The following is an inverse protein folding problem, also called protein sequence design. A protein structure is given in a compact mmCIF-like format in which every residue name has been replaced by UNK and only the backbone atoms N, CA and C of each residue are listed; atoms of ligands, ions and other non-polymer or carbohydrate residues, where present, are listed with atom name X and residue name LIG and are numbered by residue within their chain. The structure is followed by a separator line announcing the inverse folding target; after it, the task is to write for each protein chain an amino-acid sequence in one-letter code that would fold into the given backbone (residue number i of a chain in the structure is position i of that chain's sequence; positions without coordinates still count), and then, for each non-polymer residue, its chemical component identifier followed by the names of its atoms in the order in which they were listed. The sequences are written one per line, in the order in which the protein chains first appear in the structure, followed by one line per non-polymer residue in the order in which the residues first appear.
data_IF_779003250732
#
_entry.id   IF_779003250732
#
_cell.length_a   1.000
_cell.length_b   1.000
_cell.length_c   1.000
_cell.angle_alpha   90.00
_cell.angle_beta   90.00
_cell.angle_gamma   90.00
#
_symmetry.space_group_name_H-M   'P 1'
#
loop_
_entity.id
_entity.type
_entity.pdbx_description
1 polymer ?
#
# COMPACT_ATOMS: atom_id res chain seq x y z
N UNK A 1 -59.80 0.99 -29.09
CA UNK A 1 -59.26 1.14 -29.63
C UNK A 1 -57.55 0.92 -28.97
N UNK A 2 -56.55 0.08 -28.59
CA UNK A 2 -56.17 -0.91 -29.61
C UNK A 2 -55.28 -0.30 -29.54
N UNK A 3 -54.03 -0.51 -29.40
CA UNK A 3 -53.10 -2.07 -29.08
C UNK A 3 -52.32 -2.28 -28.10
N UNK A 4 -51.73 -2.21 -27.22
CA UNK A 4 -51.50 -3.94 -27.48
C UNK A 4 -49.94 -4.59 -27.63
N UNK A 5 -49.42 -5.59 -26.97
CA UNK A 5 -48.04 -5.62 -26.92
C UNK A 5 -47.02 -5.37 -26.61
N UNK A 6 -46.09 -5.36 -25.69
CA UNK A 6 -45.00 -6.44 -25.09
C UNK A 6 -44.03 -6.98 -26.23
N UNK A 7 -42.72 -6.95 -25.28
CA UNK A 7 -42.28 -8.36 -25.50
C UNK A 7 -40.82 -7.46 -25.21
N UNK A 8 -40.10 -9.20 -24.04
CA UNK A 8 -39.07 -8.43 -23.13
C UNK A 8 -37.48 -9.05 -24.18
N UNK A 9 -36.47 -8.99 -24.07
CA UNK A 9 -35.69 -9.77 -24.60
C UNK A 9 -34.21 -9.58 -24.10
N UNK A 10 -33.54 -10.15 -22.87
CA UNK A 10 -32.59 -10.45 -22.54
C UNK A 10 -31.91 -11.48 -23.45
N UNK A 11 -30.62 -11.21 -23.83
CA UNK A 11 -29.34 -11.88 -24.75
C UNK A 11 -28.36 -12.13 -24.12
N UNK A 12 -28.62 -12.94 -22.70
CA UNK A 12 -27.52 -14.07 -22.37
C UNK A 12 -26.74 -15.30 -23.17
N UNK A 13 -25.43 -15.09 -23.73
CA UNK A 13 -24.30 -15.08 -24.78
C UNK A 13 -23.78 -16.44 -24.44
N UNK A 14 -23.45 -17.27 -23.48
CA UNK A 14 -22.50 -18.09 -22.99
C UNK A 14 -22.65 -19.21 -23.82
N UNK A 15 -21.53 -18.86 -24.58
CA UNK A 15 -20.99 -20.21 -25.20
C UNK A 15 -20.42 -21.09 -24.35
N UNK A 16 -21.21 -22.46 -24.30
CA UNK A 16 -20.78 -23.83 -23.54
C UNK A 16 -21.24 -25.30 -24.50
N UNK A 17 -20.04 -25.44 -24.71
CA UNK A 17 -19.80 -26.86 -25.99
C UNK A 17 -19.64 -28.34 -24.90
N UNK A 18 -20.42 -29.17 -24.93
CA UNK A 18 -20.26 -30.51 -23.88
C UNK A 18 -19.71 -31.53 -25.00
N UNK A 19 -19.53 -32.72 -24.46
CA UNK A 19 -19.55 -34.13 -24.98
C UNK A 19 -18.18 -34.45 -25.84
N UNK A 20 -17.04 -35.38 -25.81
CA UNK A 20 -17.10 -36.75 -24.94
C UNK A 20 -16.34 -37.67 -25.42
N UNK A 21 -15.67 -38.59 -24.55
CA UNK A 21 -15.87 -39.38 -23.29
C UNK A 21 -14.99 -40.59 -22.92
N UNK A 22 -14.86 -41.25 -21.48
CA UNK A 22 -14.38 -42.20 -21.11
C UNK A 22 -12.87 -41.81 -20.93
N UNK A 23 -12.42 -42.55 -20.16
CA UNK A 23 -12.57 -43.55 -19.15
C UNK A 23 -11.06 -43.18 -18.06
N UNK A 24 -10.69 -44.38 -17.21
CA UNK A 24 -11.88 -44.76 -15.82
C UNK A 24 -11.06 -44.04 -14.59
N UNK A 25 -11.94 -43.93 -13.30
CA UNK A 25 -11.11 -43.74 -12.05
C UNK A 25 -10.79 -45.54 -11.12
N UNK A 26 -9.46 -45.37 -11.16
CA UNK A 26 -9.25 -45.93 -10.12
C UNK A 26 -9.05 -45.25 -8.65
N UNK A 27 -9.88 -46.05 -7.60
CA UNK A 27 -9.57 -46.18 -6.48
C UNK A 27 -8.29 -47.06 -6.11
N UNK A 28 -7.69 -46.65 -4.64
CA UNK A 28 -7.60 -47.02 -3.83
C UNK A 28 -6.40 -47.08 -2.55
N UNK A 29 -6.12 -46.25 -1.41
CA UNK A 29 -5.75 -46.64 -0.19
C UNK A 29 -4.13 -46.65 -0.17
N UNK A 30 -3.92 -45.72 0.32
CA UNK A 30 -3.05 -46.44 2.08
C UNK A 30 -1.25 -45.54 1.71
N UNK A 31 -0.86 -45.50 2.98
CA UNK A 31 0.57 -44.86 2.98
C UNK A 31 1.47 -45.96 3.28
N UNK A 32 2.76 -45.95 2.47
CA UNK A 32 3.74 -46.74 2.32
C UNK A 32 5.16 -46.44 2.35
N UNK A 33 6.04 -46.34 3.59
CA UNK A 33 7.43 -46.49 3.98
C UNK A 33 7.91 -46.78 2.90
N UNK A 34 8.45 -46.23 1.55
CA UNK A 34 9.60 -46.95 1.11
C UNK A 34 10.67 -45.81 1.06
N UNK A 35 11.69 -46.23 1.84
CA UNK A 35 13.20 -45.95 1.82
C UNK A 35 13.65 -47.40 0.94
N UNK A 36 13.82 -45.98 -0.18
CA UNK A 36 14.65 -46.82 -1.75
C UNK A 36 15.86 -46.03 -1.75
N UNK A 37 17.58 -46.53 -1.21
CA UNK A 37 18.35 -46.28 -1.47
C UNK A 37 19.09 -45.73 -2.52
N UNK A 38 19.98 -44.81 -3.32
CA UNK A 38 20.78 -45.31 -4.80
C UNK A 38 19.86 -45.11 -5.66
N UNK A 39 19.22 -43.81 -6.70
CA UNK A 39 20.65 -43.82 -7.89
C UNK A 39 19.95 -42.31 -7.82
N UNK A 40 21.14 -41.31 -7.96
CA UNK A 40 20.81 -40.19 -9.42
C UNK A 40 21.69 -40.08 -10.35
N UNK A 41 20.40 -39.53 -11.08
CA UNK A 41 20.63 -39.02 -12.47
C UNK A 41 20.88 -37.47 -12.07
N UNK A 42 22.48 -36.99 -12.63
CA UNK A 42 22.66 -35.64 -12.61
C UNK A 42 21.85 -35.00 -13.87
N UNK A 43 20.83 -34.22 -13.00
CA UNK A 43 19.86 -33.17 -13.40
C UNK A 43 20.56 -32.31 -13.48
N UNK A 44 20.54 -30.95 -14.25
CA UNK A 44 21.24 -29.65 -14.05
C UNK A 44 20.90 -28.78 -12.85
N UNK A 45 21.68 -28.58 -12.06
CA UNK A 45 21.16 -27.54 -11.26
C UNK A 45 21.11 -26.40 -12.23
N UNK A 46 20.03 -25.98 -12.50
CA UNK A 46 19.62 -24.38 -13.20
C UNK A 46 19.79 -24.36 -11.15
N UNK A 47 20.48 -22.79 -11.55
CA UNK A 47 20.60 -22.17 -10.34
C UNK A 47 19.61 -21.56 -9.87
N UNK A 48 17.99 -21.98 -9.40
CA UNK A 48 17.34 -21.46 -8.97
C UNK A 48 17.94 -20.55 -7.54
N UNK A 49 18.49 -19.55 -7.49
CA UNK A 49 18.30 -18.57 -6.74
C UNK A 49 17.59 -18.11 -5.64
N UNK A 50 17.40 -19.46 -4.62
CA UNK A 50 16.30 -18.82 -3.61
C UNK A 50 16.65 -17.65 -2.88
N UNK A 51 16.22 -16.85 -3.58
CA UNK A 51 16.56 -15.29 -2.98
C UNK A 51 15.86 -15.56 -1.35
N UNK A 52 16.11 -14.28 -0.62
CA UNK A 52 15.76 -14.67 0.95
C UNK A 52 14.56 -14.09 0.78
N UNK A 53 13.69 -14.91 1.44
CA UNK A 53 12.21 -13.79 2.06
C UNK A 53 12.61 -12.51 2.14
N UNK A 54 12.19 -11.59 1.57
CA UNK A 54 12.36 -10.03 1.73
C UNK A 54 11.53 -9.88 2.75
N UNK A 55 12.32 -9.69 4.16
CA UNK A 55 12.11 -9.26 5.10
C UNK A 55 12.10 -7.86 5.26
N UNK A 56 12.97 -7.85 4.44
CA UNK A 56 13.92 -6.35 4.36
C UNK A 56 12.60 -5.41 3.54
N UNK A 57 11.76 -4.78 4.74
CA UNK A 57 10.75 -3.68 3.81
C UNK A 57 9.75 -3.61 4.72
N UNK A 58 9.38 -4.46 4.96
CA UNK A 58 7.40 -5.16 5.47
C UNK A 58 7.24 -3.98 6.55
N UNK A 59 8.11 -2.79 6.97
CA UNK A 59 7.70 -1.75 8.23
C UNK A 59 8.40 -0.52 7.84
N UNK A 60 8.90 -0.08 6.27
CA UNK A 60 9.70 0.71 6.37
C UNK A 60 9.08 2.40 6.47
N UNK A 61 7.67 2.10 6.00
CA UNK A 61 6.91 3.60 5.27
C UNK A 61 5.75 3.76 7.02
N UNK A 62 5.62 2.54 7.61
CA UNK A 62 5.03 2.62 8.80
C UNK A 62 5.00 4.00 9.73
N UNK A 63 5.44 5.07 10.15
CA UNK A 63 5.54 6.11 10.42
C UNK A 63 4.09 7.02 9.26
N UNK A 64 4.68 7.09 8.30
CA UNK A 64 3.82 7.68 7.41
C UNK A 64 2.34 7.21 7.04
N UNK A 65 2.56 5.38 6.81
CA UNK A 65 1.33 5.12 7.01
C UNK A 65 0.19 5.06 8.15
N UNK A 66 0.85 5.49 8.98
CA UNK A 66 -0.10 5.90 10.24
C UNK A 66 -0.39 7.46 10.31
N UNK A 67 0.50 8.68 9.58
CA UNK A 67 0.21 9.90 9.31
C UNK A 67 -0.72 9.97 8.31
N UNK A 68 -0.76 9.25 7.73
CA UNK A 68 -1.54 9.41 6.46
C UNK A 68 -3.10 8.92 6.82
N UNK A 69 -3.22 7.95 7.14
CA UNK A 69 -4.51 7.19 7.78
C UNK A 69 -5.32 8.10 9.21
N UNK A 70 -4.30 8.74 10.05
CA UNK A 70 -4.96 9.57 11.74
C UNK A 70 -6.02 10.47 10.36
N UNK A 71 -7.23 10.78 10.79
CA UNK A 71 -8.26 11.87 10.85
C UNK A 71 -7.60 12.98 11.09
N UNK A 72 -6.81 13.32 11.92
CA UNK A 72 -6.11 14.42 12.30
C UNK A 72 -4.21 14.00 12.29
N UNK A 73 -3.70 14.92 10.95
CA UNK A 73 -2.53 14.61 11.14
C UNK A 73 -1.86 15.91 12.28
N UNK A 74 -1.74 16.48 12.74
CA UNK A 74 -1.77 17.64 13.37
C UNK A 74 -1.49 17.09 14.81
N UNK A 75 -2.21 16.68 14.90
CA UNK A 75 -2.41 15.85 16.65
C UNK A 75 -2.00 14.62 16.54
N UNK A 76 -1.54 13.72 15.68
CA UNK A 76 -0.88 12.84 15.77
C UNK A 76 0.71 13.28 15.51
N UNK A 77 0.72 14.29 14.82
CA UNK A 77 2.33 14.68 14.74
C UNK A 77 2.85 15.00 16.18
N UNK A 78 1.78 15.53 16.99
CA UNK A 78 2.03 16.33 18.17
C UNK A 78 1.88 15.59 19.29
N UNK A 79 1.49 14.09 19.20
CA UNK A 79 1.52 12.67 20.08
C UNK A 79 2.31 11.80 20.18
N UNK A 80 2.65 11.57 18.61
CA UNK A 80 3.74 10.48 18.27
C UNK A 80 5.08 10.94 18.82
N UNK A 81 6.23 9.97 18.99
CA UNK A 81 7.77 9.94 18.77
C UNK A 81 7.89 9.49 17.61
N UNK A 82 9.11 10.36 16.89
CA UNK A 82 9.72 10.29 15.50
C UNK A 82 10.66 8.71 15.65
N UNK A 83 10.23 7.53 14.95
CA UNK A 83 10.35 6.34 14.76
C UNK A 83 11.72 6.23 13.82
N UNK A 84 12.87 5.32 14.21
CA UNK A 84 13.75 5.16 13.47
C UNK A 84 13.77 4.94 11.93
N UNK A 85 12.67 4.60 11.48
CA UNK A 85 11.92 4.67 10.04
C UNK A 85 12.23 5.97 9.07
N UNK A 86 11.81 6.90 10.21
CA UNK A 86 11.76 8.48 9.38
C UNK A 86 13.06 8.39 8.76
N UNK A 87 14.19 7.88 9.55
CA UNK A 87 15.41 8.42 8.83
C UNK A 87 16.26 8.06 7.88
N UNK A 88 15.16 6.71 6.97
CA UNK A 88 14.96 6.27 6.17
C UNK A 88 14.45 6.62 4.81
N UNK A 89 13.77 7.89 4.97
CA UNK A 89 12.87 8.43 3.77
C UNK A 89 13.54 9.18 2.88
N UNK A 90 13.47 9.91 2.02
CA UNK A 90 14.12 10.68 0.86
C UNK A 90 14.04 11.96 1.59
N UNK A 91 15.52 13.06 1.46
CA UNK A 91 15.59 13.76 2.50
C UNK A 91 14.86 14.54 2.62
N UNK A 92 14.14 14.84 1.62
CA UNK A 92 13.30 16.46 0.94
C UNK A 92 12.01 15.98 2.38
N UNK A 93 11.48 14.67 2.36
CA UNK A 93 10.66 14.51 3.05
C UNK A 93 10.67 13.86 4.73
N UNK A 94 12.25 14.02 4.77
CA UNK A 94 12.83 13.84 6.38
C UNK A 94 12.52 15.29 7.15
N UNK A 95 13.28 16.19 6.11
CA UNK A 95 12.91 17.74 6.47
C UNK A 95 11.64 18.28 6.98
N UNK A 96 10.76 17.96 5.59
CA UNK A 96 9.12 17.96 5.80
C UNK A 96 8.48 17.76 7.13
N UNK A 97 8.81 16.56 7.65
CA UNK A 97 8.19 16.31 8.58
C UNK A 97 8.70 16.90 9.68
N UNK A 98 10.01 17.08 9.93
CA UNK A 98 10.36 17.81 10.78
C UNK A 98 9.88 19.58 11.17
N UNK A 99 10.01 19.91 9.86
CA UNK A 99 9.59 21.28 9.70
C UNK A 99 8.00 20.92 10.00
N UNK A 100 6.82 20.41 9.87
CA UNK A 100 5.37 20.15 10.28
C UNK A 100 5.74 20.15 11.94
N UNK A 101 6.22 19.02 12.09
CA UNK A 101 6.18 18.85 13.92
C UNK A 101 6.75 19.84 14.55
N UNK A 102 7.60 20.31 14.52
CA UNK A 102 8.27 21.92 14.83
C UNK A 102 6.87 22.54 15.20
N UNK A 103 6.33 23.05 13.62
CA UNK A 103 5.10 23.89 13.98
C UNK A 103 4.07 23.53 14.64
N UNK A 104 3.53 22.05 14.54
CA UNK A 104 2.88 22.12 14.92
C UNK A 104 2.87 21.61 16.82
N UNK A 105 4.25 21.62 17.19
CA UNK A 105 4.86 21.53 19.05
C UNK A 105 4.49 23.21 19.11
N UNK A 106 5.33 23.77 18.59
CA UNK A 106 5.01 25.59 18.78
C UNK A 106 3.47 25.98 18.52
N UNK A 107 2.35 25.84 17.73
CA UNK A 107 1.21 26.16 18.01
C UNK A 107 0.34 25.42 19.02
N UNK A 108 0.68 24.30 19.51
CA UNK A 108 0.21 23.62 21.15
C UNK A 108 0.75 24.86 21.99
N UNK A 109 1.79 24.63 21.86
CA UNK A 109 2.42 25.93 23.10
C UNK A 109 2.16 26.94 23.65
N UNK A 110 2.34 27.66 21.79
CA UNK A 110 1.24 29.03 21.65
C UNK A 110 -0.17 29.17 22.64
N UNK A 111 -1.13 28.07 22.02
CA UNK A 111 -2.47 27.59 22.44
C UNK A 111 -2.67 27.37 23.73
N UNK A 112 -1.63 26.40 24.82
CA UNK A 112 -1.67 26.66 26.12
C UNK A 112 -1.06 27.57 27.08
N UNK A 113 -0.31 28.51 26.31
CA UNK A 113 -0.01 30.20 27.42
C UNK A 113 -1.06 31.21 26.59
N UNK A 114 -2.62 31.05 25.49
CA UNK A 114 -3.21 31.44 25.15
C UNK A 114 -2.65 33.07 24.79
N UNK A 115 -1.47 32.84 23.61
CA UNK A 115 -1.48 33.38 23.08
C UNK A 115 -1.88 33.84 21.25
N UNK A 116 -2.83 34.53 21.00
CA UNK A 116 -3.58 34.61 19.67
C UNK A 116 -2.79 35.21 18.60
N UNK A 117 -1.78 34.36 18.20
CA UNK A 117 -1.40 34.47 17.07
C UNK A 117 -2.34 34.02 15.96
N UNK A 118 -1.84 34.53 14.76
CA UNK A 118 -2.91 34.80 13.58
C UNK A 118 -2.99 32.71 13.24
N UNK A 119 -3.80 32.18 12.86
CA UNK A 119 -3.72 30.62 12.15
C UNK A 119 -3.56 30.97 10.91
N UNK A 120 -2.62 31.21 10.48
CA UNK A 120 -2.09 30.94 8.94
C UNK A 120 -1.84 29.45 8.86
N UNK A 121 -2.31 28.68 7.66
CA UNK A 121 -1.97 27.45 7.40
C UNK A 121 -0.55 27.13 7.69
N UNK A 122 -0.20 26.36 8.03
CA UNK A 122 1.21 25.69 7.90
C UNK A 122 1.83 25.70 6.47
N UNK A 123 2.47 26.07 6.18
CA UNK A 123 3.14 25.58 4.86
C UNK A 123 3.73 24.32 4.85
N UNK A 124 4.12 23.79 5.71
CA UNK A 124 4.84 22.26 6.02
C UNK A 124 3.58 21.54 5.82
N UNK A 125 2.67 21.63 6.63
CA UNK A 125 1.34 20.95 6.53
C UNK A 125 0.59 20.71 5.44
N UNK A 126 0.18 22.00 4.54
CA UNK A 126 -0.05 22.14 3.38
C UNK A 126 0.72 21.14 2.41
N UNK A 127 2.03 21.16 2.32
CA UNK A 127 3.11 20.37 1.75
C UNK A 127 2.94 18.84 2.32
N UNK A 128 2.79 18.86 3.47
CA UNK A 128 2.23 17.02 3.80
C UNK A 128 1.20 16.42 3.79
N UNK A 129 -0.30 17.62 3.65
CA UNK A 129 -1.13 17.11 2.92
C UNK A 129 -1.29 16.71 1.56
N UNK A 130 -0.31 17.27 0.58
CA UNK A 130 -0.21 17.05 -0.94
C UNK A 130 0.32 15.77 -1.15
N UNK A 131 1.15 15.68 -0.38
CA UNK A 131 2.02 13.70 -0.34
C UNK A 131 0.87 13.16 0.07
N UNK A 132 0.33 13.26 1.56
CA UNK A 132 -0.96 12.50 1.82
C UNK A 132 -2.08 12.24 0.59
N UNK A 133 -2.55 13.36 0.35
CA UNK A 133 -3.95 13.38 -0.73
C UNK A 133 -3.33 12.46 -2.13
N UNK A 134 -2.16 12.80 -2.88
CA UNK A 134 -1.72 12.13 -4.09
C UNK A 134 -1.60 10.56 -3.93
N UNK A 135 -0.95 9.91 -2.54
CA UNK A 135 -0.81 8.89 -1.95
C UNK A 135 -1.87 8.04 -2.22
N UNK A 136 -2.88 8.89 -1.67
CA UNK A 136 -4.56 8.40 -1.51
C UNK A 136 -5.44 8.62 -2.72
N UNK A 137 -4.89 9.17 -3.97
CA UNK A 137 -5.27 9.10 -4.96
C UNK A 137 -4.82 7.77 -5.65
N UNK A 138 -3.38 7.56 -5.79
CA UNK A 138 -3.31 6.47 -6.54
C UNK A 138 -3.15 5.33 -5.97
N UNK A 139 -3.28 5.37 -4.53
CA UNK A 139 -4.14 3.78 -3.90
C UNK A 139 -5.58 3.59 -3.99
N UNK A 140 -6.29 4.58 -5.44
CA UNK A 140 -7.78 4.29 -5.76
C UNK A 140 -8.76 4.81 -4.14
N UNK A 141 -8.43 5.48 -3.53
CA UNK A 141 -9.04 5.58 -2.15
C UNK A 141 -8.65 4.42 -1.45
N UNK A 142 -8.36 3.11 -2.00
CA UNK A 142 -8.01 1.90 -0.44
C UNK A 142 -7.21 1.66 0.06
N UNK A 143 -6.88 1.34 1.30
CA UNK A 143 -6.04 1.27 2.37
C UNK A 143 -5.42 -0.07 2.44
N UNK A 144 -5.39 -0.92 1.61
CA UNK A 144 -4.59 -1.97 1.02
C UNK A 144 -3.88 -1.50 0.31
N UNK A 145 -3.62 -0.99 -0.84
CA UNK A 145 -3.59 -0.04 -1.83
C UNK A 145 -2.73 1.12 -1.20
N UNK A 146 -2.27 1.61 -0.54
CA UNK A 146 -1.73 2.67 0.03
C UNK A 146 -0.53 2.60 0.77
N UNK A 147 0.09 1.34 1.10
CA UNK A 147 1.53 0.85 1.32
C UNK A 147 2.34 0.65 -0.04
N UNK A 148 1.49 0.31 -1.20
CA UNK A 148 2.34 0.10 -2.37
C UNK A 148 2.43 1.46 -2.91
N UNK A 149 1.36 2.53 -2.98
CA UNK A 149 0.97 3.72 -3.15
C UNK A 149 2.64 4.35 -3.15
N UNK A 150 2.79 4.40 -1.67
CA UNK A 150 3.53 5.42 -0.98
C UNK A 150 5.16 4.50 -1.40
N UNK A 151 5.34 2.92 -1.36
CA UNK A 151 6.65 2.41 -2.19
C UNK A 151 7.24 3.18 -3.34
N UNK A 152 6.07 3.13 -4.47
CA UNK A 152 6.05 3.57 -5.24
C UNK A 152 6.44 5.31 -5.20
N UNK A 153 6.31 6.18 -4.78
CA UNK A 153 6.47 7.50 -4.67
C UNK A 153 8.03 7.28 -3.62
N UNK A 154 8.16 6.40 -2.88
CA UNK A 154 9.33 6.70 -2.28
C UNK A 154 11.11 6.01 -2.68
N UNK A 155 10.09 5.12 -4.07
CA UNK A 155 11.25 5.24 -4.79
C UNK A 155 11.15 6.03 -6.75
N UNK A 156 10.28 6.87 -6.37
CA UNK A 156 11.01 8.40 -7.52
C UNK A 156 11.11 9.65 -7.22
N UNK A 157 12.21 9.51 -6.84
CA UNK A 157 12.61 11.33 -6.19
C UNK A 157 12.37 12.55 -7.00
N UNK A 158 11.76 12.31 -8.03
CA UNK A 158 11.79 13.38 -9.27
C UNK A 158 10.12 13.80 -9.15
N UNK A 159 9.33 12.67 -8.86
CA UNK A 159 7.85 12.36 -8.26
C UNK A 159 7.58 13.03 -7.03
N UNK A 160 8.42 12.62 -6.07
CA UNK A 160 8.20 13.31 -4.79
C UNK A 160 8.63 14.76 -5.06
N UNK A 161 9.88 15.08 -5.36
CA UNK A 161 9.89 16.52 -5.50
C UNK A 161 8.78 17.18 -6.28
N UNK A 162 8.39 16.86 -7.08
CA UNK A 162 6.96 17.74 -7.78
C UNK A 162 5.84 17.88 -6.96
N UNK A 163 5.42 16.92 -6.16
CA UNK A 163 4.42 16.65 -5.52
C UNK A 163 4.89 17.54 -3.97
N UNK A 164 6.02 17.43 -3.77
CA UNK A 164 6.06 18.50 -2.65
C UNK A 164 6.14 20.07 -3.08
N UNK A 165 6.20 19.97 -4.51
CA UNK A 165 6.52 21.50 -5.09
C UNK A 165 7.70 22.67 -4.87
N UNK A 166 8.83 21.14 -4.59
CA UNK A 166 10.13 22.60 -4.88
C UNK A 166 10.36 22.68 -6.55
#
# INVERSE_FOLDING_TARGET
MNHEHQSIAYTCSSESKPLSTNEPHLYSTSCGYCIHQELLPTIQQEHFEVRPPVEEGLFQYNYLLNVFTTPDMAKYLAEAEITEDVHALPIHLQRLLSEVKEEVVLERIHKEQNEQLQQQPSMAMIRLERVRNYVWIQSGGDIANLMSALTELMSDEDELENVLGF
#
